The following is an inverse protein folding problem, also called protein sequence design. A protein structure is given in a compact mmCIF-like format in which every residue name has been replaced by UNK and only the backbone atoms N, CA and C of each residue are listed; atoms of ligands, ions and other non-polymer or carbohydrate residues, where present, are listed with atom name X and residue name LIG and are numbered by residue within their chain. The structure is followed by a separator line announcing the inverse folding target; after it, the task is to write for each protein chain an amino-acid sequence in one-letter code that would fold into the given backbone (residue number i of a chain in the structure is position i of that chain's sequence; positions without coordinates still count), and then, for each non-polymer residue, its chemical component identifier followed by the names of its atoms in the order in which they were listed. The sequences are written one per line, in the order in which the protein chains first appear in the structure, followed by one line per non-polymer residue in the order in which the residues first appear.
data_IF_639820751553
#
_entry.id   IF_639820751553
#
_cell.length_a   1.000
_cell.length_b   1.000
_cell.length_c   1.000
_cell.angle_alpha   90.00
_cell.angle_beta   90.00
_cell.angle_gamma   90.00
#
_symmetry.space_group_name_H-M   'P 1'
#
loop_
_entity.id
_entity.type
_entity.pdbx_description
1 polymer ?
#
# COMPACT_ATOMS: atom_id res chain seq x y z
N UNK A 1 -14.18 -52.13 0.09
CA UNK A 1 -14.35 -51.40 -1.16
C UNK A 1 -13.91 -50.41 -1.50
N UNK A 2 -14.27 -49.40 -0.84
CA UNK A 2 -14.48 -47.70 -1.21
C UNK A 2 -12.77 -47.50 -0.84
N UNK A 3 -12.64 -47.54 0.40
CA UNK A 3 -11.19 -47.73 0.81
C UNK A 3 -10.10 -48.21 -0.49
N UNK A 4 -10.50 -49.53 -1.12
CA UNK A 4 -9.21 -50.38 -1.64
C UNK A 4 -9.81 -49.77 -2.96
N UNK A 5 -10.66 -49.04 -3.35
CA UNK A 5 -10.51 -48.58 -4.67
C UNK A 5 -9.93 -47.00 -4.89
N UNK A 6 -9.57 -46.09 -3.62
CA UNK A 6 -9.00 -45.10 -3.44
C UNK A 6 -7.67 -45.62 -3.33
N UNK A 7 -7.31 -46.45 -2.84
CA UNK A 7 -5.54 -47.24 -2.85
C UNK A 7 -5.43 -47.36 -4.13
N UNK A 8 -6.32 -47.94 -4.99
CA UNK A 8 -6.09 -48.67 -6.25
C UNK A 8 -5.64 -47.19 -7.36
N UNK A 9 -6.74 -46.28 -7.14
CA UNK A 9 -6.27 -45.17 -7.90
C UNK A 9 -5.31 -44.59 -7.21
N UNK A 10 -4.87 -43.97 -6.27
CA UNK A 10 -3.62 -43.30 -5.90
C UNK A 10 -2.28 -44.76 -6.55
N UNK A 11 -2.42 -46.08 -6.36
CA UNK A 11 -1.25 -46.62 -7.27
C UNK A 11 -1.17 -46.49 -8.42
N UNK A 12 -2.24 -46.24 -9.00
CA UNK A 12 -2.33 -45.86 -10.91
C UNK A 12 -1.60 -44.35 -11.12
N UNK A 13 -2.13 -43.65 -10.24
CA UNK A 13 -2.13 -42.33 -10.57
C UNK A 13 -0.66 -41.66 -10.71
N UNK A 14 0.20 -42.36 -9.60
CA UNK A 14 1.69 -42.54 -8.72
C UNK A 14 2.46 -43.10 -10.34
N UNK A 15 1.54 -44.39 -11.03
CA UNK A 15 2.63 -45.32 -11.45
C UNK A 15 2.64 -44.31 -13.15
N UNK A 16 1.79 -43.91 -13.51
CA UNK A 16 1.58 -43.24 -14.96
C UNK A 16 2.06 -41.39 -15.12
N UNK A 17 3.35 -41.77 -15.55
CA UNK A 17 4.22 -40.30 -15.95
C UNK A 17 2.79 -39.35 -16.05
N UNK A 18 2.38 -39.47 -17.35
CA UNK A 18 1.29 -38.53 -17.93
C UNK A 18 0.25 -38.51 -16.60
N UNK A 19 -0.19 -39.01 -15.74
CA UNK A 19 -0.85 -38.71 -14.81
C UNK A 19 -0.77 -37.65 -13.96
N UNK A 20 0.60 -38.06 -13.40
CA UNK A 20 1.38 -37.35 -12.64
C UNK A 20 1.78 -35.76 -12.90
N UNK A 21 1.95 -35.68 -14.34
CA UNK A 21 2.06 -34.53 -14.63
C UNK A 21 0.88 -33.76 -14.78
N UNK A 22 -0.71 -34.52 -14.91
CA UNK A 22 -1.59 -33.83 -15.47
C UNK A 22 -1.93 -33.02 -13.72
N UNK A 23 -1.89 -33.96 -12.49
CA UNK A 23 -2.37 -34.10 -11.44
C UNK A 23 -1.59 -33.01 -10.89
N UNK A 24 0.25 -32.92 -11.09
CA UNK A 24 0.95 -31.67 -10.89
C UNK A 24 0.41 -30.26 -11.43
N UNK A 25 0.21 -30.27 -12.90
CA UNK A 25 -0.07 -29.06 -13.33
C UNK A 25 -1.56 -28.27 -12.76
N UNK A 26 -2.61 -28.94 -13.01
CA UNK A 26 -3.50 -28.89 -11.70
C UNK A 26 -3.47 -28.09 -10.50
N UNK A 27 -2.45 -28.86 -9.93
CA UNK A 27 -2.17 -28.79 -8.67
C UNK A 27 -1.68 -27.10 -8.38
N UNK A 28 -0.53 -26.96 -9.39
CA UNK A 28 -0.25 -25.88 -9.71
C UNK A 28 -1.12 -24.55 -10.16
N UNK A 29 -1.48 -24.97 -10.77
CA UNK A 29 -2.69 -24.12 -11.33
C UNK A 29 -3.54 -23.42 -10.28
N UNK A 30 -4.33 -24.53 -9.37
CA UNK A 30 -5.21 -24.46 -8.20
C UNK A 30 -4.41 -23.30 -7.11
N UNK A 31 -3.52 -23.72 -7.32
CA UNK A 31 -2.47 -23.00 -6.03
C UNK A 31 -2.00 -21.86 -6.56
N UNK A 32 -1.57 -21.07 -7.64
CA UNK A 32 -1.65 -19.85 -8.27
C UNK A 32 -2.84 -19.17 -7.99
N UNK A 33 -4.36 -19.26 -7.86
CA UNK A 33 -5.39 -19.27 -8.05
C UNK A 33 -6.21 -18.55 -7.03
N UNK A 34 -5.54 -19.68 -6.36
CA UNK A 34 -6.58 -20.17 -4.98
C UNK A 34 -7.36 -18.89 -4.05
N UNK A 35 -5.97 -17.99 -4.04
CA UNK A 35 -6.55 -16.58 -3.34
C UNK A 35 -7.96 -15.71 -4.11
N UNK A 36 -8.13 -16.08 -5.61
CA UNK A 36 -9.33 -15.33 -5.86
C UNK A 36 -10.43 -16.12 -5.23
N UNK A 37 -10.39 -17.18 -5.02
CA UNK A 37 -11.69 -17.50 -4.40
C UNK A 37 -12.28 -16.56 -3.17
N UNK A 38 -11.25 -15.92 -2.14
CA UNK A 38 -11.92 -14.77 -1.20
C UNK A 38 -12.17 -13.38 -2.11
N UNK A 39 -11.82 -13.31 -3.23
CA UNK A 39 -12.43 -12.19 -3.73
C UNK A 39 -13.93 -12.19 -4.37
N UNK A 40 -14.70 -13.24 -4.99
CA UNK A 40 -15.78 -13.66 -5.57
C UNK A 40 -16.66 -14.42 -3.91
N UNK A 41 -16.13 -15.19 -2.90
CA UNK A 41 -16.67 -15.80 -2.20
C UNK A 41 -17.02 -14.92 -0.35
N UNK A 42 -17.70 -14.42 0.70
CA UNK A 42 -17.21 -13.69 1.14
C UNK A 42 -17.08 -14.96 2.57
N UNK A 43 -15.65 -14.97 2.47
CA UNK A 43 -14.97 -15.96 3.69
C UNK A 43 -14.82 -15.07 4.80
N UNK A 44 -14.33 -15.77 5.87
CA UNK A 44 -13.92 -15.33 7.08
C UNK A 44 -12.95 -14.74 6.71
N UNK A 45 -11.75 -13.57 7.60
CA UNK A 45 -10.58 -13.25 7.85
C UNK A 45 -9.83 -14.33 7.53
N UNK A 46 -9.90 -15.36 8.52
CA UNK A 46 -8.61 -16.39 8.95
C UNK A 46 -8.86 -17.51 7.78
N UNK A 47 -10.16 -17.27 7.25
CA UNK A 47 -10.29 -18.47 6.21
C UNK A 47 -8.95 -17.87 4.56
N UNK A 48 -9.66 -16.34 3.87
CA UNK A 48 -8.83 -15.47 3.28
C UNK A 48 -7.50 -15.40 3.59
N UNK A 49 -6.74 -15.10 4.87
CA UNK A 49 -5.14 -15.09 4.91
C UNK A 49 -4.90 -16.13 4.35
N UNK A 50 -5.24 -17.23 4.74
CA UNK A 50 -4.99 -18.40 4.36
C UNK A 50 -4.94 -18.93 2.94
N UNK A 51 -5.75 -18.56 2.46
CA UNK A 51 -6.15 -18.68 0.85
C UNK A 51 -4.78 -18.19 0.31
N UNK A 52 -5.25 -16.76 0.72
CA UNK A 52 -3.82 -15.85 0.27
C UNK A 52 -2.43 -16.44 0.86
N UNK A 53 -2.33 -16.69 1.75
CA UNK A 53 -0.87 -17.40 1.99
C UNK A 53 -0.53 -18.94 1.28
N UNK A 54 -1.38 -19.47 0.81
CA UNK A 54 -0.77 -20.99 0.03
C UNK A 54 -0.74 -20.48 -1.63
N UNK A 55 -1.20 -18.96 -1.99
CA UNK A 55 -1.31 -18.99 -3.42
C UNK A 55 -0.07 -18.44 -3.40
N UNK A 56 0.51 -18.81 -4.65
CA UNK A 56 1.84 -18.90 -5.61
C UNK A 56 1.72 -17.28 -6.37
N UNK A 57 0.41 -17.00 -6.77
CA UNK A 57 0.53 -15.31 -7.47
C UNK A 57 0.43 -14.47 -6.57
N UNK A 58 -0.31 -14.91 -5.32
CA UNK A 58 0.33 -13.49 -4.25
C UNK A 58 1.18 -13.26 -3.90
N UNK A 59 2.30 -14.50 -3.56
CA UNK A 59 3.81 -13.85 -2.96
C UNK A 59 4.75 -13.63 -4.49
N UNK A 60 3.66 -13.65 -5.80
CA UNK A 60 4.87 -13.50 -6.86
C UNK A 60 4.54 -12.09 -7.34
N UNK A 61 3.29 -12.03 -6.66
CA UNK A 61 2.63 -10.27 -6.99
C UNK A 61 3.87 -9.36 -7.18
N UNK A 62 4.19 -9.23 -6.01
CA UNK A 62 5.24 -7.95 -5.19
C UNK A 62 6.29 -7.75 -6.73
N UNK A 63 7.02 -9.54 -6.71
CA UNK A 63 8.11 -9.57 -7.50
C UNK A 63 7.99 -9.39 -8.64
N UNK A 64 6.20 -9.45 -9.24
CA UNK A 64 5.94 -8.76 -10.88
C UNK A 64 6.34 -7.08 -11.09
N UNK A 65 6.24 -6.79 -9.49
CA UNK A 65 6.23 -5.14 -9.73
C UNK A 65 8.02 -4.54 -9.54
N UNK A 66 8.43 -5.66 -9.56
CA UNK A 66 10.59 -5.41 -9.04
C UNK A 66 10.56 -5.36 -7.47
N UNK A 67 9.52 -5.70 -6.61
CA UNK A 67 9.69 -5.56 -5.15
C UNK A 67 9.33 -6.81 -4.86
N UNK A 68 11.33 -7.61 -3.88
CA UNK A 68 11.73 -8.57 -3.89
C UNK A 68 11.03 -8.65 -2.35
N UNK A 69 10.54 -8.96 -1.14
CA UNK A 69 10.35 -9.10 -0.08
C UNK A 69 11.01 -10.78 0.76
N UNK A 70 12.23 -10.53 1.40
CA UNK A 70 12.24 -11.96 1.97
C UNK A 70 11.25 -12.52 2.83
N UNK A 71 10.57 -12.56 3.03
CA UNK A 71 9.26 -13.48 3.86
C UNK A 71 8.32 -14.25 2.22
N UNK A 72 8.22 -13.49 1.23
CA UNK A 72 7.92 -14.56 -0.45
C UNK A 72 9.40 -15.22 -0.78
N UNK A 73 10.41 -15.04 -0.87
CA UNK A 73 11.55 -15.35 -1.10
C UNK A 73 11.39 -17.15 0.28
N UNK A 74 11.13 -16.63 1.21
CA UNK A 74 11.52 -17.55 2.15
C UNK A 74 9.87 -18.30 2.43
N UNK A 75 8.70 -18.22 1.82
CA UNK A 75 8.19 -18.63 1.76
C UNK A 75 8.21 -19.77 0.46
N UNK A 76 8.23 -19.64 -0.66
CA UNK A 76 9.05 -20.24 -1.89
C UNK A 76 9.68 -21.17 -1.60
N UNK A 77 10.66 -21.06 -0.67
CA UNK A 77 11.87 -21.61 -0.61
C UNK A 77 11.29 -22.55 0.85
N UNK A 78 10.60 -22.55 1.10
CA UNK A 78 10.10 -23.53 2.66
C UNK A 78 8.96 -24.29 1.47
N UNK A 79 8.53 -24.05 0.79
CA UNK A 79 7.59 -24.67 0.02
C UNK A 79 8.07 -25.38 -1.06
N UNK A 80 9.05 -25.33 -1.51
CA UNK A 80 10.33 -26.17 -2.64
C UNK A 80 10.61 -26.80 -1.44
N UNK A 81 11.42 -27.31 -0.02
CA UNK A 81 11.91 -28.20 0.49
C UNK A 81 10.59 -28.88 0.72
N UNK A 82 9.34 -28.37 1.26
CA UNK A 82 7.94 -29.14 2.04
C UNK A 82 7.65 -29.93 0.47
N UNK A 83 7.55 -29.49 -0.72
CA UNK A 83 7.42 -30.77 -1.67
C UNK A 83 8.72 -31.92 -1.99
N UNK A 84 10.25 -31.69 -1.64
CA UNK A 84 11.08 -32.35 -1.63
C UNK A 84 11.33 -33.41 -0.68
N UNK A 85 11.34 -32.90 0.61
CA UNK A 85 10.70 -33.73 1.78
C UNK A 85 9.39 -34.91 1.69
N UNK A 86 8.56 -34.04 1.18
CA UNK A 86 7.06 -35.40 0.91
C UNK A 86 7.50 -36.24 -0.69
N UNK A 87 8.31 -35.61 -1.58
CA UNK A 87 8.58 -36.92 -2.47
C UNK A 87 9.89 -37.68 -2.04
N UNK A 88 10.57 -37.36 -1.06
CA UNK A 88 11.71 -38.37 -0.97
C UNK A 88 11.06 -39.48 0.17
N UNK A 89 9.42 -39.21 0.97
CA UNK A 89 9.25 -39.39 1.94
C UNK A 89 8.16 -41.01 1.11
N UNK A 90 7.35 -40.32 0.44
CA UNK A 90 6.26 -41.10 -0.68
C UNK A 90 7.05 -42.48 -1.28
N UNK A 91 8.40 -41.43 -2.16
CA UNK A 91 9.43 -42.40 -3.02
C UNK A 91 10.06 -43.72 -2.02
N UNK A 92 10.51 -43.20 -0.82
CA UNK A 92 11.05 -44.77 0.41
C UNK A 92 9.89 -45.58 0.66
N UNK A 93 8.90 -45.38 0.82
CA UNK A 93 7.64 -45.62 1.26
C UNK A 93 7.20 -46.65 -0.20
N UNK A 94 7.40 -46.01 -1.06
CA UNK A 94 7.31 -47.18 -2.86
C UNK A 94 8.03 -48.14 -2.77
N UNK A 95 9.24 -48.07 -2.70
CA UNK A 95 10.40 -48.77 -2.67
C UNK A 95 10.16 -50.17 -1.72
N UNK A 96 9.06 -50.35 -0.83
CA UNK A 96 8.95 -51.65 -0.14
C UNK A 96 9.64 -51.60 1.37
N UNK A 97 10.77 -50.20 1.26
CA UNK A 97 11.32 -50.82 2.94
C UNK A 97 10.46 -50.30 3.96
N UNK A 98 10.48 -51.28 4.74
CA UNK A 98 9.98 -50.74 6.38
C UNK A 98 10.89 -49.34 6.56
N UNK A 99 10.49 -48.37 6.42
CA UNK A 99 10.58 -46.70 6.99
C UNK A 99 11.49 -47.10 8.68
N UNK A 100 12.30 -46.92 8.60
CA UNK A 100 12.84 -47.11 10.24
C UNK A 100 12.44 -45.96 10.86
N UNK A 101 11.57 -46.00 12.49
CA UNK A 101 11.10 -45.44 13.05
C UNK A 101 11.74 -44.02 12.79
N UNK A 102 13.50 -43.94 13.37
CA UNK A 102 13.99 -43.11 13.33
C UNK A 102 13.70 -42.16 12.03
N UNK A 103 13.84 -42.74 10.59
CA UNK A 103 13.80 -41.89 9.46
C UNK A 103 12.11 -41.45 9.33
N UNK A 104 11.13 -41.57 9.95
CA UNK A 104 9.85 -41.01 10.04
C UNK A 104 9.72 -40.09 10.85
N UNK A 105 10.47 -40.26 12.14
CA UNK A 105 10.23 -39.29 13.11
C UNK A 105 11.36 -37.68 12.51
N UNK A 106 12.43 -38.69 11.73
CA UNK A 106 13.01 -37.36 11.50
C UNK A 106 12.40 -36.43 9.88
N UNK A 107 11.80 -37.04 9.06
CA UNK A 107 11.19 -36.89 8.33
C UNK A 107 9.97 -35.52 9.13
N UNK A 108 9.04 -35.95 9.85
CA UNK A 108 7.89 -35.35 10.37
C UNK A 108 8.57 -34.29 11.31
N UNK A 109 9.80 -34.52 11.70
CA UNK A 109 10.29 -33.23 12.57
C UNK A 109 10.60 -32.05 11.42
N UNK A 110 11.36 -32.56 10.20
CA UNK A 110 12.00 -31.66 9.21
C UNK A 110 10.81 -31.46 8.86
N UNK A 111 9.55 -31.64 8.85
CA UNK A 111 8.15 -31.15 7.83
C UNK A 111 7.76 -29.96 8.77
N UNK A 112 7.44 -30.43 10.23
CA UNK A 112 7.32 -29.36 11.48
C UNK A 112 8.08 -28.24 11.31
N UNK A 113 9.46 -28.39 11.20
CA UNK A 113 10.22 -27.15 11.68
C UNK A 113 10.22 -26.61 10.07
N UNK A 114 9.81 -27.06 9.07
CA UNK A 114 9.90 -25.86 7.78
C UNK A 114 8.12 -25.36 8.00
N UNK A 115 7.38 -25.81 8.10
CA UNK A 115 6.42 -24.80 8.59
C UNK A 115 6.58 -24.49 9.46
N UNK A 116 6.83 -24.11 10.84
CA UNK A 116 7.15 -23.79 11.23
C UNK A 116 8.22 -22.27 10.90
N UNK A 117 9.13 -22.61 10.03
CA UNK A 117 10.09 -21.33 9.50
C UNK A 117 9.34 -20.67 8.55
N UNK A 118 7.88 -21.10 7.87
CA UNK A 118 7.28 -20.38 6.65
C UNK A 118 6.81 -19.35 7.76
N UNK A 119 6.08 -19.93 8.65
CA UNK A 119 5.04 -19.36 9.61
C UNK A 119 5.53 -17.85 10.06
N UNK A 120 6.65 -18.19 10.19
CA UNK A 120 7.88 -17.28 11.15
C UNK A 120 8.61 -16.28 10.28
N UNK A 121 8.27 -16.56 9.02
CA UNK A 121 9.31 -15.77 7.77
C UNK A 121 8.59 -13.99 7.45
N UNK A 122 7.61 -14.16 8.08
CA UNK A 122 6.81 -12.64 8.21
C UNK A 122 7.26 -11.96 8.95
N UNK A 123 7.65 -12.21 9.98
CA UNK A 123 8.42 -11.44 11.16
C UNK A 123 10.22 -10.66 10.23
N UNK A 124 10.23 -11.14 9.59
CA UNK A 124 11.44 -10.94 8.87
C UNK A 124 11.46 -10.54 7.78
N UNK A 125 10.78 -9.12 6.92
CA UNK A 125 10.48 -8.63 5.92
C UNK A 125 11.32 -7.41 5.47
N UNK A 126 12.28 -7.95 5.28
CA UNK A 126 13.37 -6.63 4.19
C UNK A 126 12.62 -7.00 2.93
N UNK A 127 12.60 -5.72 2.33
CA UNK A 127 12.14 -5.12 0.83
C UNK A 127 12.98 -4.49 0.13
N UNK A 128 13.62 -5.41 -0.66
CA UNK A 128 14.49 -4.99 -1.35
C UNK A 128 13.54 -4.17 -2.54
N UNK A 129 13.81 -3.19 -3.20
CA UNK A 129 13.09 -2.53 -4.63
C UNK A 129 14.26 -2.49 -5.39
N UNK A 130 14.19 -3.55 -6.74
CA UNK A 130 14.54 -3.34 -7.90
C UNK A 130 14.16 -2.57 -9.30
N UNK A 131 12.52 -2.19 -8.81
CA UNK A 131 11.87 -1.50 -9.60
C UNK A 131 12.35 -0.19 -10.79
N UNK A 132 12.52 0.33 -11.62
CA UNK A 132 13.20 0.94 -12.64
C UNK A 132 13.70 2.23 -11.95
N UNK A 133 12.59 2.98 -10.93
CA UNK A 133 12.56 4.18 -10.73
C UNK A 133 12.54 3.67 -9.40
N UNK A 134 12.88 2.89 -8.11
CA UNK A 134 12.82 2.85 -6.57
C UNK A 134 11.16 3.04 -6.72
N UNK A 135 10.82 2.89 -7.22
CA UNK A 135 8.92 3.79 -6.99
C UNK A 135 8.40 3.35 -5.77
N UNK A 136 9.25 1.61 -4.99
CA UNK A 136 8.55 1.27 -3.63
C UNK A 136 9.46 1.40 -2.87
N UNK A 137 10.42 2.46 -2.98
CA UNK A 137 11.35 2.86 -1.53
C UNK A 137 11.43 4.19 -1.24
N UNK A 138 11.91 4.74 -0.46
CA UNK A 138 12.28 6.08 -0.29
C UNK A 138 12.78 7.01 -0.68
N UNK A 139 12.89 8.04 -1.37
CA UNK A 139 14.02 8.81 -1.61
C UNK A 139 15.03 9.19 -0.86
N UNK A 140 16.45 9.12 -0.65
CA UNK A 140 17.34 9.76 -0.09
C UNK A 140 16.54 11.59 0.37
N UNK A 141 16.68 11.93 0.31
CA UNK A 141 15.53 13.02 0.72
C UNK A 141 14.70 12.94 1.88
N UNK A 142 13.52 11.91 1.89
CA UNK A 142 12.51 11.27 1.98
C UNK A 142 13.76 10.73 4.05
N UNK A 143 14.36 9.96 3.59
CA UNK A 143 15.10 8.82 4.48
C UNK A 143 16.07 10.02 5.35
N UNK A 144 16.22 10.85 4.72
CA UNK A 144 17.28 11.94 5.62
C UNK A 144 16.49 12.82 6.70
N UNK A 145 15.05 13.06 6.32
CA UNK A 145 14.40 13.70 6.79
C UNK A 145 13.55 13.38 7.56
N UNK A 146 13.46 11.78 7.67
CA UNK A 146 12.72 10.98 8.62
C UNK A 146 13.58 10.89 9.65
N UNK A 147 14.97 10.35 9.67
CA UNK A 147 16.64 10.58 10.24
C UNK A 147 16.40 11.73 10.99
N UNK A 148 16.12 13.07 10.70
CA UNK A 148 16.25 14.10 11.59
C UNK A 148 14.93 14.98 12.72
N UNK A 149 14.07 13.33 12.31
CA UNK A 149 12.84 14.17 13.47
C UNK A 149 13.24 13.50 14.98
N UNK A 150 13.62 14.29 15.91
CA UNK A 150 13.77 14.37 17.00
C UNK A 150 12.36 13.70 18.23
N UNK A 151 11.25 14.02 17.31
CA UNK A 151 10.01 14.34 18.50
C UNK A 151 8.56 13.45 17.84
N UNK A 152 7.98 12.74 18.51
CA UNK A 152 6.81 11.82 18.05
C UNK A 152 5.82 12.22 16.61
N UNK A 153 5.80 11.50 15.91
CA UNK A 153 4.83 11.74 14.99
C UNK A 153 4.03 10.65 14.91
N UNK A 154 2.80 11.03 14.93
CA UNK A 154 1.74 9.70 15.08
C UNK A 154 1.04 9.85 13.60
N UNK A 155 1.01 8.40 13.25
CA UNK A 155 0.60 8.27 11.87
C UNK A 155 -0.88 7.08 11.82
N UNK A 156 -2.12 7.70 12.14
CA UNK A 156 -3.15 6.82 12.00
C UNK A 156 -3.70 6.64 10.50
N UNK A 157 -3.83 5.63 10.47
CA UNK A 157 -4.82 5.05 8.98
C UNK A 157 -5.94 4.48 9.33
N UNK A 158 -6.90 5.22 8.62
CA UNK A 158 -8.29 4.66 8.42
C UNK A 158 -8.28 3.85 7.21
N UNK A 159 -8.89 2.93 7.25
CA UNK A 159 -9.20 2.02 5.91
C UNK A 159 -10.48 0.84 6.10
N UNK A 160 -11.41 1.05 5.79
CA UNK A 160 -12.60 -0.04 5.98
C UNK A 160 -12.23 -1.16 5.46
N UNK A 161 -12.34 -2.10 6.39
CA UNK A 161 -11.91 -3.38 6.15
C UNK A 161 -13.14 -3.83 4.58
N UNK A 162 -14.19 -3.47 4.53
CA UNK A 162 -15.24 -3.55 3.03
C UNK A 162 -14.08 -3.50 2.26
N UNK A 163 -13.25 -1.62 2.19
CA UNK A 163 -12.45 -1.42 0.81
C UNK A 163 -11.18 -2.38 0.54
N UNK A 164 -10.64 -2.98 1.73
CA UNK A 164 -9.40 -3.52 1.67
C UNK A 164 -9.83 -5.02 1.19
N UNK A 165 -11.24 -5.51 1.31
CA UNK A 165 -11.25 -6.87 0.77
C UNK A 165 -11.82 -6.48 -0.85
N UNK A 166 -12.21 -5.50 -1.53
CA UNK A 166 -12.49 -5.45 -2.53
C UNK A 166 -11.19 -5.01 -3.63
N UNK A 167 -10.52 -4.57 -2.98
CA UNK A 167 -9.14 -3.56 -3.48
C UNK A 167 -8.05 -3.78 -2.97
N UNK A 168 -7.48 -5.02 -3.20
CA UNK A 168 -6.08 -5.62 -2.23
C UNK A 168 -4.62 -4.99 -2.64
N UNK A 169 -4.45 -4.18 -3.75
CA UNK A 169 -3.99 -3.31 -3.28
C UNK A 169 -3.61 -2.03 -2.54
N UNK A 170 -4.91 -2.00 -2.15
CA UNK A 170 -4.99 -1.15 -0.40
C UNK A 170 -3.97 -1.37 0.64
N UNK A 171 -3.70 -2.99 0.62
CA UNK A 171 -2.74 -3.46 1.55
C UNK A 171 -1.32 -2.54 1.35
N UNK A 172 -1.13 -2.26 -0.06
CA UNK A 172 0.45 -2.02 -0.08
C UNK A 172 0.64 -0.12 0.66
N UNK A 173 -0.59 0.92 0.90
CA UNK A 173 -0.76 1.84 1.67
C UNK A 173 -0.37 1.25 3.01
N UNK A 174 -0.43 0.22 3.34
CA UNK A 174 -0.19 -0.21 4.98
C UNK A 174 1.21 -0.36 4.77
N UNK A 175 1.49 -1.58 4.07
CA UNK A 175 2.91 -1.81 4.07
C UNK A 175 3.70 -0.72 3.55
N UNK A 176 3.41 0.42 3.17
CA UNK A 176 4.22 1.86 2.36
C UNK A 176 4.35 2.39 4.19
N UNK A 177 3.19 2.36 4.83
CA UNK A 177 3.41 3.52 5.97
C UNK A 177 4.16 2.55 6.86
N UNK A 178 4.13 1.37 7.15
CA UNK A 178 5.20 0.34 7.81
C UNK A 178 6.69 0.72 7.92
N UNK A 179 6.70 0.74 6.26
CA UNK A 179 7.87 0.90 6.10
C UNK A 179 8.80 1.92 6.10
N UNK A 180 7.13 3.22 6.16
CA UNK A 180 8.22 4.98 6.80
C UNK A 180 8.82 4.82 7.87
N UNK A 181 7.44 4.44 8.41
CA UNK A 181 7.05 4.51 10.22
C UNK A 181 8.92 3.53 10.31
N UNK A 182 9.09 2.78 9.83
CA UNK A 182 9.89 1.92 10.39
C UNK A 182 11.68 2.78 10.43
N UNK A 183 11.14 4.05 9.48
CA UNK A 183 13.14 4.80 9.33
C UNK A 183 13.09 5.50 10.65
N UNK A 184 12.00 5.70 11.64
CA UNK A 184 12.94 6.57 12.54
C UNK A 184 11.60 6.08 13.64
N UNK A 185 12.38 5.82 15.15
CA UNK A 185 11.67 5.33 16.49
C UNK A 185 10.40 6.40 16.92
N UNK A 186 10.65 7.50 16.37
CA UNK A 186 9.57 8.65 16.81
C UNK A 186 8.27 8.56 16.01
N UNK A 187 8.51 7.68 14.87
CA UNK A 187 7.34 7.37 14.04
C UNK A 187 6.53 6.77 14.61
N UNK A 188 5.56 6.60 14.97
CA UNK A 188 4.48 5.67 15.26
C UNK A 188 3.39 5.36 14.17
N UNK A 189 3.32 3.95 13.31
CA UNK A 189 2.34 4.12 12.81
C UNK A 189 1.12 3.27 13.40
N UNK A 190 -0.07 3.18 13.13
CA UNK A 190 -1.66 2.67 13.43
C UNK A 190 -2.85 2.13 12.75
N UNK A 191 -3.13 1.55 11.83
CA UNK A 191 -4.07 0.99 11.44
C UNK A 191 -5.56 0.86 12.28
N UNK A 192 -6.42 1.58 12.08
CA UNK A 192 -7.21 1.71 12.23
C UNK A 192 -8.92 0.96 11.21
N UNK A 193 -9.55 -0.04 11.64
CA UNK A 193 -10.99 -0.21 10.96
C UNK A 193 -12.03 1.03 11.30
N UNK A 194 -13.16 2.13 10.39
CA UNK A 194 -13.91 2.57 10.72
C UNK A 194 -14.82 1.57 10.32
N UNK A 195 -15.15 0.15 9.97
CA UNK A 195 -16.28 -0.51 10.05
C UNK A 195 -16.83 -1.31 11.37
N UNK A 196 -15.54 -1.31 11.86
CA UNK A 196 -15.97 -2.03 13.62
C UNK A 196 -15.14 -1.13 14.27
N UNK A 197 -15.27 0.10 14.50
CA UNK A 197 -14.62 1.02 15.60
C UNK A 197 -15.62 1.99 15.40
N UNK A 198 -16.61 2.74 16.08
CA UNK A 198 -17.23 3.94 16.27
C UNK A 198 -16.79 5.25 16.75
N UNK A 199 -15.47 4.76 17.51
CA UNK A 199 -14.86 6.13 17.90
C UNK A 199 -13.53 6.21 16.79
N UNK A 200 -13.49 5.17 15.87
CA UNK A 200 -13.03 5.64 14.79
C UNK A 200 -14.05 6.68 13.80
N UNK A 201 -14.46 6.35 13.98
CA UNK A 201 -15.64 7.18 12.64
C UNK A 201 -15.41 8.40 13.62
N UNK A 202 -16.38 8.39 14.87
CA UNK A 202 -16.00 9.88 15.24
C UNK A 202 -14.88 10.72 14.95
N UNK A 203 -13.78 10.18 15.01
CA UNK A 203 -12.82 11.12 14.51
C UNK A 203 -12.56 11.29 13.73
N UNK A 204 -12.46 10.10 12.87
CA UNK A 204 -12.97 10.94 11.15
C UNK A 204 -14.26 11.99 10.54
N UNK A 205 -14.99 11.90 11.34
CA UNK A 205 -16.28 12.96 11.46
C UNK A 205 -15.76 14.18 11.94
N UNK A 206 -14.92 14.48 13.13
CA UNK A 206 -14.23 15.33 14.35
C UNK A 206 -13.18 16.61 12.53
N UNK A 207 -12.58 15.51 12.10
CA UNK A 207 -11.27 16.11 10.75
C UNK A 207 -12.51 16.41 9.80
N UNK A 208 -13.33 16.22 9.61
CA UNK A 208 -14.35 16.60 8.12
C UNK A 208 -13.76 15.21 7.31
N UNK A 209 -13.60 14.28 7.19
CA UNK A 209 -13.17 12.91 6.93
C UNK A 209 -14.31 12.31 6.63
N UNK A 210 -15.03 12.20 5.23
CA UNK A 210 -16.55 11.70 5.19
C UNK A 210 -15.88 10.39 4.46
N UNK A 211 -16.82 9.30 4.62
CA UNK A 211 -17.13 8.00 3.39
C UNK A 211 -16.80 8.05 2.17
N UNK A 212 -16.38 7.71 1.36
CA UNK A 212 -16.70 7.55 -0.26
C UNK A 212 -17.42 6.67 -0.65
N UNK A 213 -18.32 6.96 -1.60
CA UNK A 213 -19.27 5.72 -2.15
C UNK A 213 -18.50 4.71 -3.03
N UNK A 214 -18.79 3.12 -2.77
CA UNK A 214 -18.27 2.55 -4.02
C UNK A 214 -19.07 1.21 -4.58
N UNK A 215 -18.81 1.80 -5.80
CA UNK A 215 -19.79 0.58 -6.20
C UNK A 215 -18.74 -0.80 -5.94
N UNK A 216 -20.11 -2.42 -5.94
CA UNK A 216 -19.42 -3.23 -5.80
C UNK A 216 -20.96 -4.50 -6.68
N UNK A 217 -20.18 -5.80 -6.69
CA UNK A 217 -21.45 -6.29 -7.22
C UNK A 217 -21.26 -7.57 -6.30
N UNK A 218 -22.58 -7.64 -5.87
CA UNK A 218 -22.72 -9.39 -4.72
C UNK A 218 -24.24 -9.84 -5.39
N UNK A 219 -24.15 -11.14 -5.55
CA UNK A 219 -25.17 -11.81 -6.08
C UNK A 219 -25.75 -11.37 -7.08
N UNK A 220 -25.23 -10.97 -8.09
CA UNK A 220 -25.55 -10.49 -9.27
C UNK A 220 -26.44 -8.94 -9.40
N UNK A 221 -26.47 -8.25 -8.01
CA UNK A 221 -27.25 -7.20 -7.83
C UNK A 221 -25.67 -6.03 -7.42
N UNK A 222 -26.06 -4.88 -7.39
CA UNK A 222 -25.23 -3.76 -7.68
C UNK A 222 -25.09 -3.32 -6.05
N UNK A 223 -24.62 -3.29 -5.21
CA UNK A 223 -24.34 -2.65 -3.90
C UNK A 223 -23.45 -0.86 -4.26
N UNK A 224 -23.85 -0.15 -3.40
CA UNK A 224 -22.96 0.99 -2.72
C UNK A 224 -22.45 0.82 -1.28
N UNK A 225 -21.40 0.34 -1.32
CA UNK A 225 -20.97 0.57 0.08
C UNK A 225 -20.32 2.04 0.59
N UNK A 226 -20.23 2.35 1.42
CA UNK A 226 -19.25 3.50 2.26
C UNK A 226 -17.98 3.14 2.70
N UNK A 227 -17.22 3.44 2.53
CA UNK A 227 -15.34 3.27 2.62
C UNK A 227 -14.76 4.21 2.98
N UNK A 228 -13.99 4.01 3.87
CA UNK A 228 -13.02 5.51 4.38
C UNK A 228 -11.60 4.22 4.08
N UNK A 229 -10.59 5.81 3.79
CA UNK A 229 -9.31 5.37 3.15
C UNK A 229 -8.30 6.68 3.86
N UNK A 230 -8.24 7.34 5.00
CA UNK A 230 -7.75 8.11 5.04
C UNK A 230 -6.70 8.26 5.89
N UNK A 231 -5.60 9.30 6.06
CA UNK A 231 -3.96 9.11 7.00
C UNK A 231 -4.39 10.63 8.13
N UNK A 232 -4.50 10.21 9.30
CA UNK A 232 -3.98 11.68 9.44
C UNK A 232 -3.02 11.35 10.80
N UNK A 233 -2.06 12.15 10.50
CA UNK A 233 -0.86 12.62 10.78
C UNK A 233 -0.51 14.02 12.09
N UNK A 234 -0.61 13.72 13.04
CA UNK A 234 -0.04 14.39 14.82
C UNK A 234 1.08 14.58 14.84
N UNK A 235 1.62 15.64 15.58
CA UNK A 235 2.43 15.96 15.66
C UNK A 235 2.53 17.91 16.81
N UNK A 236 3.05 17.03 17.88
CA UNK A 236 2.93 18.45 18.85
C UNK A 236 1.62 19.19 19.06
N UNK A 237 0.28 18.26 19.35
CA UNK A 237 -0.81 18.71 19.31
C UNK A 237 -1.78 19.66 17.95
N UNK A 238 -0.41 19.99 16.59
CA UNK A 238 -1.44 20.49 15.34
C UNK A 238 -1.51 18.82 14.55
N UNK A 239 -2.26 18.96 13.49
CA UNK A 239 -2.97 18.13 12.53
C UNK A 239 -2.76 17.72 11.26
N UNK A 240 -2.21 17.22 10.78
CA UNK A 240 -2.38 16.95 8.77
C UNK A 240 -3.31 15.83 8.63
N UNK A 241 -4.40 15.98 7.82
CA UNK A 241 -4.85 14.69 7.17
C UNK A 241 -5.13 14.62 5.30
N UNK A 242 -4.76 13.12 5.19
CA UNK A 242 -4.96 12.90 3.68
C UNK A 242 -6.31 12.14 3.97
N UNK A 243 -7.38 13.19 3.23
CA UNK A 243 -9.02 12.76 3.48
C UNK A 243 -9.40 11.29 2.91
N UNK A 244 -8.45 11.22 1.53
CA UNK A 244 -8.91 9.71 0.70
C UNK A 244 -7.79 9.49 -0.01
N UNK A 245 -7.38 8.18 -0.01
CA UNK A 245 -6.24 7.47 -0.62
C UNK A 245 -6.65 6.01 -1.29
N UNK A 246 -6.17 5.98 -1.95
CA UNK A 246 -6.46 4.58 -2.97
C UNK A 246 -5.07 3.94 -3.28
N UNK A 247 -3.80 5.03 -3.45
CA UNK A 247 -2.52 4.34 -4.34
C UNK A 247 -1.31 4.66 -3.46
N UNK A 248 -0.43 3.60 -3.18
CA UNK A 248 0.64 4.25 -2.29
C UNK A 248 1.84 5.19 -3.45
N UNK A 249 1.25 5.28 -4.85
CA UNK A 249 2.43 6.22 -5.49
C UNK A 249 2.69 7.56 -5.54
N UNK A 250 2.05 8.96 -4.63
CA UNK A 250 2.22 10.19 -4.36
C UNK A 250 2.31 9.83 -2.50
N UNK A 251 2.22 8.33 -1.86
CA UNK A 251 2.08 8.53 -0.67
C UNK A 251 3.33 8.89 0.03
N UNK A 252 4.73 8.80 -0.37
CA UNK A 252 5.92 9.22 -0.29
C UNK A 252 5.76 11.02 0.07
N UNK A 253 5.72 11.83 -1.03
CA UNK A 253 5.50 12.96 -0.98
C UNK A 253 4.20 13.78 0.02
N UNK A 254 3.28 13.59 -0.16
CA UNK A 254 2.07 13.68 0.65
C UNK A 254 2.33 13.86 2.23
N UNK A 255 3.19 12.44 2.51
CA UNK A 255 3.68 12.22 4.01
C UNK A 255 4.60 13.05 4.70
N UNK A 256 5.76 13.20 3.83
CA UNK A 256 6.86 13.82 3.92
C UNK A 256 6.54 15.35 3.76
N UNK A 257 5.28 15.98 2.79
CA UNK A 257 5.37 17.36 2.50
C UNK A 257 4.41 17.56 3.83
N UNK A 258 3.76 17.30 4.62
CA UNK A 258 2.61 17.12 5.73
C UNK A 258 3.37 16.83 7.03
N UNK A 259 4.39 16.35 7.39
CA UNK A 259 5.18 15.94 8.25
C UNK A 259 6.24 17.32 8.55
N UNK A 260 6.89 17.66 7.29
CA UNK A 260 7.54 18.73 7.18
C UNK A 260 6.50 20.29 7.70
N UNK A 261 5.39 20.52 7.09
CA UNK A 261 4.63 21.39 7.47
C UNK A 261 4.32 21.48 8.65
N UNK A 262 4.03 20.69 9.62
CA UNK A 262 3.50 20.33 11.08
C UNK A 262 5.38 20.50 11.90
N UNK A 263 6.48 20.13 11.53
CA UNK A 263 7.04 20.28 12.13
C UNK A 263 7.79 21.48 11.65
N UNK A 264 7.76 22.06 10.30
CA UNK A 264 8.76 23.33 10.61
C UNK A 264 7.00 24.46 10.77
N UNK A 265 6.17 24.45 11.03
CA UNK A 265 4.80 25.17 11.09
C UNK A 265 4.99 26.60 10.42
N UNK A 266 5.77 26.69 9.14
CA UNK A 266 5.94 27.47 7.85
C UNK A 266 4.68 27.34 6.75
N UNK A 267 3.80 27.83 6.22
CA UNK A 267 2.71 27.55 5.76
C UNK A 267 3.90 27.66 4.22
N UNK A 268 3.85 26.78 3.25
CA UNK A 268 4.69 26.96 1.98
C UNK A 268 3.50 28.25 1.01
N UNK A 269 3.51 29.37 1.21
CA UNK A 269 2.90 29.99 0.06
C UNK A 269 3.61 29.86 -1.28
N UNK A 270 2.38 29.67 -2.22
CA UNK A 270 2.56 29.87 -3.41
C UNK A 270 1.81 31.14 -4.34
N UNK A 271 2.50 31.60 -4.76
CA UNK A 271 1.77 32.91 -5.45
C UNK A 271 0.75 32.50 -6.79
N UNK A 272 0.28 33.40 -6.98
CA UNK A 272 -0.13 32.83 -8.33
C UNK A 272 -0.63 34.71 -9.06
N UNK A 273 -0.64 34.56 -10.03
CA UNK A 273 -0.96 35.51 -10.67
C UNK A 273 -1.91 35.12 -11.82
N UNK A 274 -3.26 35.89 -12.24
CA UNK A 274 -4.16 35.53 -13.17
C UNK A 274 -4.22 36.68 -13.85
N UNK A 275 -4.32 36.04 -15.03
CA UNK A 275 -4.54 37.25 -16.02
C UNK A 275 -6.30 37.48 -16.54
N UNK A 276 -6.41 38.56 -17.49
CA UNK A 276 -7.51 38.72 -18.75
C UNK A 276 -8.44 38.93 -17.49
N UNK A 277 -9.05 39.22 -16.45
CA UNK A 277 -9.94 39.96 -15.49
C UNK A 277 -10.40 38.10 -14.97
N UNK A 278 -9.59 37.35 -14.48
CA UNK A 278 -9.84 35.85 -14.32
C UNK A 278 -9.18 35.96 -12.51
N UNK A 279 -9.89 34.63 -12.05
CA UNK A 279 -9.47 34.94 -10.47
C UNK A 279 -9.85 33.22 -10.17
N UNK A 280 -8.52 33.07 -9.40
CA UNK A 280 -8.43 31.67 -8.95
C UNK A 280 -10.23 31.36 -8.29
N UNK A 281 -11.09 31.94 -7.97
CA UNK A 281 -12.29 31.91 -7.28
C UNK A 281 -12.96 31.03 -7.96
N UNK A 282 -12.70 31.85 -9.09
CA UNK A 282 -14.03 31.35 -10.05
C UNK A 282 -13.55 30.71 -11.50
N UNK A 283 -12.45 30.95 -11.89
CA UNK A 283 -11.93 30.60 -13.06
C UNK A 283 -10.94 29.55 -12.89
N UNK A 284 -10.32 29.36 -11.84
CA UNK A 284 -9.77 28.00 -11.51
C UNK A 284 -9.76 27.41 -9.99
N UNK A 285 -11.28 27.50 -9.75
CA UNK A 285 -11.51 26.86 -9.02
C UNK A 285 -11.21 25.42 -8.40
N UNK A 286 -10.84 24.65 -9.55
CA UNK A 286 -9.96 23.38 -8.64
C UNK A 286 -8.67 23.67 -8.50
N UNK A 287 -7.89 24.52 -8.69
CA UNK A 287 -6.35 24.73 -8.47
C UNK A 287 -5.94 25.11 -6.86
N UNK A 288 -6.79 25.85 -6.30
CA UNK A 288 -6.90 26.36 -4.50
C UNK A 288 -7.01 24.96 -4.05
N UNK A 289 -8.13 24.18 -4.10
CA UNK A 289 -8.58 22.79 -3.21
C UNK A 289 -6.97 21.72 -3.97
N UNK A 290 -6.56 21.97 -4.68
CA UNK A 290 -5.69 21.25 -5.03
C UNK A 290 -4.42 21.33 -4.50
N UNK A 291 -4.24 22.29 -4.85
CA UNK A 291 -2.61 23.15 -4.19
C UNK A 291 -2.63 23.02 -2.59
N UNK A 292 -3.83 23.29 -2.21
CA UNK A 292 -3.63 23.41 -0.64
C UNK A 292 -3.86 21.60 0.52
N UNK A 293 -4.48 20.56 -0.59
CA UNK A 293 -4.46 19.06 -0.58
C UNK A 293 -2.70 18.67 -0.59
N UNK A 294 -1.75 19.32 -1.40
CA UNK A 294 -0.44 19.14 -1.25
C UNK A 294 0.44 19.93 -0.04
N UNK A 295 -0.96 20.48 0.95
CA UNK A 295 0.20 21.52 1.32
C UNK A 295 0.57 23.03 1.34
N UNK A 296 0.43 23.37 0.85
CA UNK A 296 0.34 24.84 -0.37
C UNK A 296 -0.52 25.99 0.18
N UNK A 297 -0.59 27.14 0.50
CA UNK A 297 -1.23 28.08 0.68
C UNK A 297 -1.48 29.44 -0.25
N UNK A 298 -2.51 29.04 -1.15
CA UNK A 298 -2.30 30.08 -2.26
C UNK A 298 -2.61 31.87 -2.15
N UNK A 299 -1.91 32.58 -2.52
CA UNK A 299 -2.10 33.89 -2.56
C UNK A 299 -1.98 34.37 -3.64
N UNK A 300 -3.38 34.68 -4.14
CA UNK A 300 -3.54 35.50 -5.15
C UNK A 300 -3.22 37.29 -5.37
N UNK A 301 -2.28 37.35 -6.75
CA UNK A 301 -2.25 38.46 -6.85
C UNK A 301 -2.42 39.19 -8.34
N UNK A 302 -3.20 40.33 -7.56
CA UNK A 302 -4.04 41.03 -9.12
C UNK A 302 -3.06 42.01 -9.87
N UNK A 303 -2.57 41.49 -10.76
CA UNK A 303 -2.03 41.96 -11.50
C UNK A 303 -2.41 43.67 -11.88
N UNK A 304 -3.88 43.72 -12.06
CA UNK A 304 -4.17 45.23 -12.37
C UNK A 304 -4.58 46.08 -11.00
N UNK A 305 -3.71 45.72 -10.12
CA UNK A 305 -3.88 46.43 -8.51
C UNK A 305 -2.80 47.26 -8.59
N UNK A 306 -2.85 48.94 -8.61
CA UNK A 306 -2.04 49.84 -8.18
C UNK A 306 -1.10 49.50 -7.41
N UNK A 307 -1.11 48.61 -6.77
CA UNK A 307 -0.14 48.58 -5.78
C UNK A 307 0.90 46.94 -5.86
N UNK A 308 0.58 46.52 -7.34
CA UNK A 308 0.84 45.22 -7.46
C UNK A 308 2.97 44.98 -7.02
N UNK A 309 3.29 46.46 -8.04
CA UNK A 309 5.04 45.88 -7.38
C UNK A 309 4.89 45.92 -6.09
N UNK A 310 4.52 46.62 -5.17
CA UNK A 310 4.65 46.05 -3.63
C UNK A 310 4.22 45.31 -2.70
N UNK A 311 2.82 44.81 -3.77
CA UNK A 311 2.74 42.82 -3.00
C UNK A 311 3.69 42.52 -3.41
N UNK A 312 3.83 42.32 -4.87
CA UNK A 312 5.04 41.30 -5.30
C UNK A 312 6.63 41.20 -4.46
N UNK A 313 6.84 42.57 -4.07
CA UNK A 313 8.50 42.56 -3.33
C UNK A 313 7.61 42.34 -2.10
N UNK A 314 6.97 42.25 -1.42
CA UNK A 314 6.47 41.88 -0.30
C UNK A 314 6.35 40.53 0.19
N UNK A 315 6.28 39.36 -1.16
CA UNK A 315 5.74 38.14 -1.35
C UNK A 315 7.30 37.29 -1.38
N UNK A 316 6.97 36.24 -1.18
CA UNK A 316 8.26 35.35 -0.71
C UNK A 316 7.81 34.22 -1.22
N UNK A 317 8.66 32.80 -2.03
CA UNK A 317 8.12 31.95 -2.22
C UNK A 317 8.01 31.29 -4.28
N UNK A 318 6.87 30.13 -4.61
CA UNK A 318 6.99 30.26 -6.20
C UNK A 318 5.80 30.98 -6.59
N UNK A 319 6.49 31.69 -7.61
CA UNK A 319 5.47 32.59 -8.48
C UNK A 319 5.10 31.99 -9.69
N UNK A 320 3.73 31.79 -9.49
CA UNK A 320 2.89 31.37 -11.11
C UNK A 320 1.99 32.00 -11.80
N UNK A 321 2.40 32.09 -13.17
CA UNK A 321 1.66 32.88 -13.62
C UNK A 321 0.58 32.42 -14.69
N UNK A 322 -0.93 32.42 -14.70
CA UNK A 322 -1.84 31.85 -15.55
C UNK A 322 -2.58 32.38 -15.77
N UNK A 323 -2.97 32.03 -17.06
CA UNK A 323 -4.12 32.95 -18.31
C UNK A 323 -3.51 33.87 -19.23
N UNK A 324 -4.21 34.05 -20.19
CA UNK A 324 -3.46 34.67 -21.37
C UNK A 324 -3.83 36.15 -21.16
N UNK A 325 -2.62 36.93 -19.82
CA UNK A 325 -2.27 37.62 -19.62
C UNK A 325 -2.29 39.17 -20.37
N UNK A 326 -2.26 40.14 -20.42
CA UNK A 326 -2.03 41.27 -21.56
C UNK A 326 -0.83 42.00 -19.76
N UNK A 327 0.52 41.27 -19.90
CA UNK A 327 1.46 41.76 -19.14
C UNK A 327 1.75 43.20 -19.39
N UNK A 328 1.50 44.48 -19.16
CA UNK A 328 2.57 45.79 -19.41
C UNK A 328 3.68 45.59 -19.27
N UNK A 329 4.62 46.34 -20.07
CA UNK A 329 6.02 46.34 -19.44
C UNK A 329 6.28 46.42 -18.38
N UNK A 330 6.36 47.58 -17.87
CA UNK A 330 5.78 48.05 -16.18
C UNK A 330 5.84 46.36 -15.31
N UNK A 331 5.08 45.95 -15.58
CA UNK A 331 4.40 44.57 -14.66
C UNK A 331 5.41 43.70 -15.01
N UNK A 332 6.00 43.16 -16.52
CA UNK A 332 6.65 42.12 -16.99
C UNK A 332 7.90 42.53 -16.45
N UNK A 333 8.53 44.28 -15.67
CA UNK A 333 9.84 44.27 -15.26
C UNK A 333 9.53 43.62 -14.04
N UNK A 334 8.57 44.05 -13.01
CA UNK A 334 8.57 43.83 -11.66
C UNK A 334 8.28 42.44 -11.72
N UNK A 335 7.89 41.63 -12.22
CA UNK A 335 7.92 39.85 -12.35
C UNK A 335 8.96 39.37 -12.53
N UNK A 336 9.84 39.79 -13.53
CA UNK A 336 11.22 40.07 -13.93
C UNK A 336 12.69 39.65 -12.88
N UNK A 337 12.15 41.21 -12.09
CA UNK A 337 13.05 41.37 -10.48
C UNK A 337 12.57 40.59 -9.58
N UNK A 338 11.39 40.08 -9.45
CA UNK A 338 10.55 38.39 -8.21
C UNK A 338 11.62 36.91 -8.70
N UNK A 339 12.26 37.07 -9.85
CA UNK A 339 12.76 36.00 -9.76
C UNK A 339 14.34 36.26 -9.64
#
# INVERSE_FOLDING_TARGET
AFFEDLEYLRQQIIKNKITAFIVSALSIGLFSVIHIVGLYVQLPKSISAILNNLSFAWHFDQASKGIFNTKDIFWLAGFSVLFILLTIFVTEKQKGRKLSKNKLITTIFSLIVTILFMLNSTRYNFRIDFSKNKTFSLSSYSKEFLESISFPVNISYYCSNSLSSLYPQITEISDYLSMYSNQNKNINYIKKDPDSNENAKKTLDTYGIFSQQMKTQKNNTTQYIDVYSAIIIEYNGNTQVIPFIMSASTLEFDLTSKIKTLITNKQRIVNIIVGNGMSLSSDYDFLVPWLNNQGFVCNEIHIENPNFANELKNTTGPLFVIGDSQIKIAQAIEIENYI
#
